data_IF_925356670752
#
_entry.id   IF_925356670752
#
_cell.length_a   1.000
_cell.length_b   1.000
_cell.length_c   1.000
_cell.angle_alpha   90.00
_cell.angle_beta   90.00
_cell.angle_gamma   90.00
#
_symmetry.space_group_name_H-M   'P 1'
#
loop_
_entity.id
_entity.type
_entity.pdbx_description
1 polymer ?
#
# COMPACT_ATOMS: atom_id res chain seq x y z
N UNK A 1 8.68 -21.57 11.79
CA UNK A 1 7.26 -21.03 11.28
C UNK A 1 8.12 -19.60 10.63
N UNK A 2 6.63 -19.50 9.41
CA UNK A 2 6.92 -18.16 8.92
C UNK A 2 6.25 -17.27 9.48
N UNK A 3 5.74 -16.01 9.95
CA UNK A 3 4.83 -14.67 10.25
C UNK A 3 4.97 -13.60 8.94
N UNK A 4 3.33 -13.75 9.01
CA UNK A 4 3.02 -12.65 7.89
C UNK A 4 2.10 -11.71 8.36
N UNK A 5 2.27 -10.43 8.06
CA UNK A 5 1.93 -9.40 8.62
C UNK A 5 1.19 -8.17 7.66
N UNK A 6 -0.13 -8.06 7.58
CA UNK A 6 -0.62 -6.69 6.87
C UNK A 6 -0.87 -5.45 8.16
N UNK A 7 0.03 -4.37 8.13
CA UNK A 7 -0.06 -3.21 9.03
C UNK A 7 -0.49 -2.31 7.90
N UNK A 8 -1.78 -2.57 8.26
CA UNK A 8 -2.46 -1.24 7.38
C UNK A 8 -3.00 0.26 8.19
N UNK A 9 -3.33 1.16 7.68
CA UNK A 9 -3.75 2.22 8.67
C UNK A 9 -4.55 2.18 9.52
N UNK A 10 -5.77 0.95 9.59
CA UNK A 10 -6.84 0.62 10.31
C UNK A 10 -6.96 -0.30 10.81
N UNK A 11 -6.41 -1.57 10.24
CA UNK A 11 -6.74 -2.71 11.07
C UNK A 11 -5.37 -3.43 10.77
N UNK A 12 -4.69 -4.23 11.81
CA UNK A 12 -3.32 -5.17 11.77
C UNK A 12 -3.69 -6.54 11.54
N UNK A 13 -3.24 -7.21 10.39
CA UNK A 13 -3.61 -8.81 10.67
C UNK A 13 -2.47 -9.18 10.56
N UNK A 14 -2.51 -10.63 11.20
CA UNK A 14 -1.08 -11.26 11.34
C UNK A 14 -1.76 -12.81 10.91
N UNK A 15 -1.20 -13.53 10.78
CA UNK A 15 -1.14 -15.04 10.61
C UNK A 15 0.53 -16.08 10.44
N UNK A 16 0.39 -17.03 10.75
CA UNK A 16 1.30 -17.68 10.85
C UNK A 16 1.19 -18.69 10.07
N UNK A 17 2.10 -18.98 9.32
CA UNK A 17 2.08 -20.05 7.85
C UNK A 17 0.82 -19.56 7.08
N UNK A 18 0.08 -20.73 6.79
CA UNK A 18 -1.22 -21.57 6.20
C UNK A 18 -2.24 -20.86 7.42
N UNK A 19 -2.03 -20.20 8.83
CA UNK A 19 -3.06 -20.54 9.96
C UNK A 19 -3.68 -19.62 10.07
N UNK A 20 -4.85 -19.73 10.87
CA UNK A 20 -6.01 -18.36 10.91
C UNK A 20 -5.65 -16.86 10.75
N UNK A 21 -5.78 -16.54 10.36
CA UNK A 21 -6.04 -15.04 10.34
C UNK A 21 -6.67 -14.15 11.42
N UNK A 22 -5.73 -13.90 12.06
CA UNK A 22 -6.08 -12.64 13.61
C UNK A 22 -5.77 -11.10 13.25
N UNK A 23 -7.12 -10.54 13.17
CA UNK A 23 -7.41 -9.53 13.01
C UNK A 23 -7.43 -8.69 14.04
N UNK A 24 -6.81 -7.31 14.36
CA UNK A 24 -6.62 -6.07 15.44
C UNK A 24 -6.84 -4.70 15.08
N UNK A 25 -6.95 -3.41 15.66
CA UNK A 25 -6.91 -2.79 15.30
C UNK A 25 -5.46 -1.51 15.58
N UNK A 26 -5.03 -1.15 14.37
CA UNK A 26 -3.82 -0.47 14.04
C UNK A 26 -3.23 0.13 14.99
N UNK A 27 -4.32 0.70 15.71
CA UNK A 27 -4.27 1.81 16.39
C UNK A 27 -3.70 1.27 18.01
N UNK A 28 -3.74 0.30 18.35
CA UNK A 28 -3.77 -0.64 19.55
C UNK A 28 -2.27 -1.42 19.58
N UNK A 29 -1.51 -1.03 18.31
CA UNK A 29 -0.60 -1.82 18.15
C UNK A 29 0.84 -1.16 18.05
N UNK A 30 2.09 -1.32 18.74
CA UNK A 30 2.78 -1.23 18.89
C UNK A 30 3.87 -1.86 17.87
N UNK A 31 4.28 -1.97 16.78
CA UNK A 31 5.07 -3.09 15.85
C UNK A 31 6.28 -3.78 16.50
N UNK A 32 6.87 -3.03 16.94
CA UNK A 32 8.27 -3.84 18.03
C UNK A 32 7.66 -4.84 19.19
N UNK A 33 7.46 -3.95 19.78
CA UNK A 33 6.85 -4.66 21.45
C UNK A 33 6.06 -6.14 20.95
N UNK A 34 4.99 -5.83 19.64
CA UNK A 34 4.56 -7.33 19.20
C UNK A 34 4.70 -8.39 18.39
N UNK A 35 6.11 -7.94 17.76
CA UNK A 35 6.80 -8.98 16.88
C UNK A 35 7.85 -9.30 17.99
N UNK A 36 8.64 -9.05 19.11
CA UNK A 36 9.31 -9.56 20.14
C UNK A 36 8.52 -10.20 21.27
N UNK A 37 7.07 -9.91 21.33
CA UNK A 37 6.34 -10.80 21.75
C UNK A 37 5.90 -12.30 20.98
N UNK A 38 5.92 -12.12 20.03
CA UNK A 38 5.32 -13.24 19.10
C UNK A 38 6.75 -14.05 19.30
N UNK A 39 8.36 -13.58 18.56
CA UNK A 39 8.99 -14.50 18.83
C UNK A 39 9.58 -14.91 19.71
N UNK A 40 8.78 -14.67 20.95
CA UNK A 40 9.17 -15.33 22.45
C UNK A 40 8.54 -15.97 22.91
N UNK A 41 6.87 -16.18 22.44
CA UNK A 41 5.99 -17.31 22.46
C UNK A 41 6.47 -18.36 21.57
N UNK A 42 6.84 -18.17 20.39
CA UNK A 42 6.49 -18.92 19.51
C UNK A 42 8.12 -18.89 18.63
N UNK A 43 8.65 -20.01 19.30
CA UNK A 43 10.51 -20.16 19.58
C UNK A 43 11.15 -20.43 18.56
N UNK A 44 10.27 -20.97 16.94
CA UNK A 44 10.66 -21.55 16.43
C UNK A 44 9.98 -20.48 14.53
N UNK A 45 10.09 -19.64 14.93
CA UNK A 45 9.73 -17.90 14.07
C UNK A 45 11.51 -17.90 13.42
N UNK A 46 11.29 -17.83 11.92
CA UNK A 46 12.78 -17.94 11.07
C UNK A 46 12.51 -16.70 10.23
N UNK A 47 11.32 -16.45 10.02
CA UNK A 47 11.11 -14.98 8.92
C UNK A 47 9.66 -14.56 9.07
N UNK A 48 10.08 -13.47 9.33
CA UNK A 48 8.84 -11.95 8.89
C UNK A 48 8.42 -11.70 7.87
N UNK A 49 7.12 -11.66 7.13
CA UNK A 49 6.78 -10.48 5.89
C UNK A 49 5.88 -9.79 6.73
N UNK A 50 6.24 -8.38 5.93
CA UNK A 50 5.35 -7.48 6.17
C UNK A 50 4.67 -6.26 5.62
N UNK A 51 3.94 -6.36 5.09
CA UNK A 51 3.04 -5.40 4.18
C UNK A 51 2.88 -4.16 4.91
N UNK A 52 3.55 -3.14 4.71
CA UNK A 52 3.17 -2.04 5.58
C UNK A 52 2.65 -0.53 4.79
N UNK A 53 1.61 0.43 5.57
CA UNK A 53 0.63 1.17 4.61
C UNK A 53 1.65 2.49 4.89
N UNK A 54 2.78 2.30 4.58
CA UNK A 54 3.49 3.74 4.24
C UNK A 54 4.54 3.02 3.35
N UNK A 55 5.53 4.08 3.47
CA UNK A 55 7.01 4.15 2.60
C UNK A 55 7.93 3.49 3.77
N UNK A 56 8.38 2.83 2.67
CA UNK A 56 9.60 1.39 3.25
C UNK A 56 10.68 1.62 2.41
N UNK A 57 11.97 1.22 2.87
CA UNK A 57 13.05 1.23 1.93
C UNK A 57 13.83 -0.20 2.84
N UNK A 58 14.60 -0.67 1.86
CA UNK A 58 15.66 -1.46 2.42
C UNK A 58 15.53 -2.27 3.68
N UNK A 59 14.05 -3.22 4.01
CA UNK A 59 14.03 -3.36 5.01
C UNK A 59 13.50 -2.30 6.74
N UNK A 60 13.67 -1.27 6.08
CA UNK A 60 13.29 -0.20 7.15
C UNK A 60 11.80 0.75 6.64
N UNK A 61 11.23 0.76 7.76
CA UNK A 61 10.05 1.92 7.54
C UNK A 61 10.14 3.58 7.60
N UNK A 62 10.74 4.00 6.87
CA UNK A 62 10.50 5.92 6.76
C UNK A 62 9.58 6.73 6.87
N UNK A 63 8.30 6.47 6.94
CA UNK A 63 6.74 7.06 7.19
C UNK A 63 5.56 6.26 7.02
N UNK A 64 4.93 6.84 7.37
CA UNK A 64 3.45 6.29 7.44
C UNK A 64 2.34 7.79 7.71
N UNK A 65 1.18 7.87 6.83
CA UNK A 65 0.36 8.95 7.10
C UNK A 65 -0.06 9.06 8.26
N UNK A 66 -0.64 7.60 8.43
CA UNK A 66 -1.75 7.16 9.61
C UNK A 66 -1.40 6.26 10.54
N UNK A 67 -0.01 5.79 10.64
CA UNK A 67 0.55 5.09 11.39
C UNK A 67 1.82 6.12 11.84
N UNK A 68 1.53 6.04 13.70
CA UNK A 68 2.82 6.74 14.27
C UNK A 68 4.25 6.06 14.46
N UNK A 69 4.77 5.70 13.16
CA UNK A 69 5.96 5.15 12.74
C UNK A 69 6.70 5.98 12.18
N UNK A 70 8.31 6.39 12.57
CA UNK A 70 9.07 7.15 11.45
C UNK A 70 10.54 6.05 11.78
N UNK A 71 11.25 5.84 10.56
CA UNK A 71 12.62 6.09 10.70
C UNK A 71 12.61 4.63 11.50
N UNK A 72 12.15 3.49 11.18
CA UNK A 72 11.98 2.16 12.41
C UNK A 72 12.89 1.38 11.04
N UNK A 73 14.32 0.98 11.25
CA UNK A 73 14.70 0.05 10.78
C UNK A 73 14.63 -1.33 11.53
N UNK A 74 13.92 -2.02 10.96
CA UNK A 74 13.32 -3.46 11.50
C UNK A 74 13.98 -4.75 11.09
N UNK A 75 14.71 -4.27 9.75
CA UNK A 75 15.86 -5.63 9.31
C UNK A 75 16.91 -5.69 10.15
N UNK A 76 17.59 -4.67 10.14
CA UNK A 76 18.52 -4.43 11.00
C UNK A 76 18.58 -4.85 12.37
N UNK A 77 17.46 -4.10 12.80
CA UNK A 77 17.24 -4.93 14.44
C UNK A 77 17.11 -6.25 14.76
N UNK A 78 16.07 -6.80 14.11
CA UNK A 78 15.35 -7.93 14.64
C UNK A 78 16.66 -8.70 13.82
N UNK A 79 17.83 -8.62 12.78
CA UNK A 79 18.87 -9.30 12.53
C UNK A 79 19.83 -9.99 13.66
N UNK A 80 19.88 -8.62 13.68
CA UNK A 80 21.29 -8.48 14.95
C UNK A 80 20.85 -9.31 16.51
N UNK A 81 19.62 -8.69 16.78
CA UNK A 81 18.90 -9.25 17.98
C UNK A 81 18.37 -10.58 18.66
N UNK A 82 17.79 -10.90 17.22
CA UNK A 82 17.27 -12.46 17.08
C UNK A 82 18.09 -13.33 16.00
N UNK A 83 18.47 -12.79 15.20
CA UNK A 83 19.01 -13.69 13.59
C UNK A 83 17.91 -13.94 13.25
N UNK A 84 16.73 -13.01 13.24
CA UNK A 84 15.70 -13.26 12.15
C UNK A 84 15.61 -12.21 10.81
N UNK A 85 15.56 -12.65 9.66
CA UNK A 85 15.53 -12.48 8.86
C UNK A 85 13.66 -11.53 8.95
N UNK A 86 13.54 -10.18 8.09
CA UNK A 86 12.63 -9.42 7.72
C UNK A 86 12.55 -9.03 6.68
N UNK A 87 11.39 -9.37 5.48
CA UNK A 87 10.85 -9.14 4.68
C UNK A 87 9.79 -7.94 4.90
N UNK A 88 10.20 -6.57 4.31
CA UNK A 88 9.23 -5.80 4.28
C UNK A 88 8.85 -4.94 3.02
N UNK A 89 8.08 -5.00 2.61
CA UNK A 89 7.04 -4.16 1.36
C UNK A 89 6.11 -3.28 1.85
N UNK A 90 5.95 -1.87 0.90
CA UNK A 90 4.38 -2.05 0.52
C UNK A 90 3.30 -2.30 0.13
N UNK A 91 2.25 -2.20 1.06
CA UNK A 91 1.10 -2.90 1.10
C UNK A 91 0.74 -3.09 -0.66
N UNK A 92 0.50 -1.72 -1.33
CA UNK A 92 -0.19 -1.52 -2.55
C UNK A 92 1.04 -2.81 -3.69
N UNK A 93 2.19 -2.34 -2.90
CA UNK A 93 3.09 -3.03 -3.78
C UNK A 93 3.24 -4.83 -3.99
N UNK A 94 2.89 -5.21 -2.51
CA UNK A 94 2.57 -6.47 -2.25
C UNK A 94 0.54 -6.75 -2.92
N UNK A 95 0.10 -5.97 -2.88
CA UNK A 95 -1.13 -6.43 -4.13
C UNK A 95 -0.89 -6.51 -5.29
N UNK A 96 -0.21 -5.67 -6.01
CA UNK A 96 -0.14 -5.37 -7.31
C UNK A 96 0.73 -7.11 -7.69
N UNK A 97 1.94 -7.54 -6.67
CA UNK A 97 2.45 -8.82 -7.27
C UNK A 97 1.03 -10.09 -7.44
N UNK A 98 0.67 -9.94 -5.89
CA UNK A 98 -0.55 -10.60 -6.00
C UNK A 98 -1.98 -10.62 -7.21
N UNK A 99 -2.09 -9.76 -7.19
CA UNK A 99 -2.75 -9.61 -8.93
C UNK A 99 -1.96 -9.77 -9.98
N UNK A 100 -0.71 -9.47 -10.39
CA UNK A 100 -0.12 -10.15 -10.81
C UNK A 100 0.33 -11.71 -11.47
N UNK A 101 0.02 -12.26 -10.02
CA UNK A 101 0.30 -13.59 -9.90
C UNK A 101 -0.88 -14.60 -10.65
N UNK A 102 -2.06 -13.56 -10.48
CA UNK A 102 -3.47 -14.10 -11.79
C UNK A 102 -3.39 -13.73 -13.18
N UNK A 103 -2.74 -13.00 -13.37
CA UNK A 103 -2.22 -12.15 -14.50
C UNK A 103 -0.96 -12.30 -15.46
N UNK A 104 -0.62 -14.12 -15.28
CA UNK A 104 0.70 -14.02 -15.18
C UNK A 104 1.64 -13.58 -16.99
N UNK A 105 0.31 -13.76 -17.42
CA UNK A 105 0.91 -13.69 -19.12
C UNK A 105 1.10 -11.77 -19.35
N UNK A 106 0.98 -10.85 -18.47
CA UNK A 106 1.23 -9.53 -18.70
C UNK A 106 2.41 -9.38 -17.91
N UNK A 107 3.10 -9.14 -18.80
CA UNK A 107 4.52 -8.31 -18.69
C UNK A 107 4.42 -7.16 -17.85
N UNK A 108 3.40 -6.63 -18.43
CA UNK A 108 3.31 -4.79 -17.43
C UNK A 108 1.87 -4.94 -16.70
N UNK A 109 1.58 -4.90 -15.78
CA UNK A 109 0.73 -5.04 -14.63
C UNK A 109 0.71 -3.51 -14.09
N UNK A 110 -0.48 -2.46 -14.14
CA UNK A 110 -0.53 -1.63 -13.23
C UNK A 110 -1.98 -1.57 -12.14
N UNK A 111 -1.37 -1.64 -11.32
CA UNK A 111 -2.44 -1.77 -10.12
C UNK A 111 -2.80 -0.17 -9.98
N UNK A 112 -4.61 0.37 -9.90
CA UNK A 112 -4.94 1.75 -8.92
C UNK A 112 -5.73 0.85 -8.24
N UNK A 113 -5.24 1.51 -6.37
CA UNK A 113 -6.27 1.77 -5.34
C UNK A 113 -6.93 3.06 -4.89
N UNK A 114 -8.30 3.10 -5.06
CA UNK A 114 -9.09 4.40 -4.24
C UNK A 114 -9.73 3.65 -2.95
N UNK A 115 -9.29 4.18 -2.68
CA UNK A 115 -9.71 3.78 -0.86
C UNK A 115 -9.50 5.05 0.07
N UNK A 116 -8.94 4.78 1.47
CA UNK A 116 -8.82 6.46 1.88
C UNK A 116 -8.39 7.40 0.82
N UNK A 117 -6.87 6.72 0.43
CA UNK A 117 -6.53 7.52 -0.74
C UNK A 117 -6.73 7.76 -1.41
N UNK A 118 -5.35 7.67 -2.50
CA UNK A 118 -5.19 6.93 -4.05
C UNK A 118 -3.92 6.62 -4.75
N UNK A 119 -3.79 5.96 -4.86
CA UNK A 119 -2.25 5.45 -5.07
C UNK A 119 -2.40 4.09 -6.34
N UNK A 120 -0.81 3.91 -6.86
CA UNK A 120 -0.57 2.64 -7.54
C UNK A 120 0.31 2.29 -7.70
N UNK A 121 0.88 0.96 -8.27
CA UNK A 121 1.70 0.35 -7.92
C UNK A 121 1.66 -0.47 -9.09
N UNK A 122 3.07 -0.76 -9.72
CA UNK A 122 3.52 -1.29 -11.00
C UNK A 122 4.24 -2.60 -10.71
N UNK A 123 4.21 -3.74 -11.73
CA UNK A 123 4.58 -4.94 -12.08
C UNK A 123 5.34 -5.08 -13.37
N UNK A 124 6.20 -5.10 -13.59
CA UNK A 124 7.20 -5.32 -14.85
C UNK A 124 8.39 -6.85 -15.18
N UNK A 125 7.74 -7.73 -15.83
CA UNK A 125 8.22 -8.66 -15.95
C UNK A 125 8.51 -9.39 -14.77
N UNK A 126 7.16 -9.41 -13.64
CA UNK A 126 6.95 -10.22 -12.69
C UNK A 126 7.62 -9.64 -11.06
N UNK A 127 8.42 -8.31 -11.78
CA UNK A 127 9.18 -7.44 -10.46
C UNK A 127 8.54 -6.40 -10.15
N UNK A 128 8.39 -6.34 -8.80
CA UNK A 128 7.78 -4.58 -8.84
C UNK A 128 8.74 -3.61 -8.88
N UNK A 129 8.12 -2.41 -9.59
CA UNK A 129 8.96 -1.05 -10.25
C UNK A 129 8.70 -0.70 -8.82
N UNK A 130 10.31 -0.20 -7.93
CA UNK A 130 10.22 0.17 -6.57
C UNK A 130 10.65 2.01 -7.02
N UNK A 131 11.25 2.42 -8.05
CA UNK A 131 12.11 2.77 -8.20
C UNK A 131 13.37 3.47 -7.32
N UNK A 132 14.58 4.42 -7.69
CA UNK A 132 15.11 4.50 -6.63
C UNK A 132 15.03 4.52 -5.23
N UNK A 133 13.69 5.30 -4.63
CA UNK A 133 13.70 5.44 -3.40
C UNK A 133 12.16 4.63 -2.80
N UNK A 134 12.03 3.93 -3.63
CA UNK A 134 10.66 2.65 -3.00
C UNK A 134 9.05 3.78 -3.57
N UNK A 135 9.31 4.75 -4.35
CA UNK A 135 8.14 5.62 -4.55
C UNK A 135 7.52 6.02 -6.08
N UNK A 136 8.11 5.08 -6.74
CA UNK A 136 7.49 4.91 -8.19
C UNK A 136 6.04 4.47 -8.37
N UNK A 137 5.30 4.89 -8.77
CA UNK A 137 3.51 4.27 -8.62
C UNK A 137 3.05 5.73 -7.49
N UNK A 138 3.79 6.69 -7.18
CA UNK A 138 2.76 7.26 -6.28
C UNK A 138 2.23 8.67 -7.24
N UNK A 139 1.24 8.12 -8.39
CA UNK A 139 0.68 8.90 -9.29
C UNK A 139 -0.46 9.82 -8.79
N UNK A 140 -0.97 9.26 -7.07
CA UNK A 140 -2.02 10.28 -6.66
C UNK A 140 -1.27 11.46 -6.49
N UNK A 141 0.20 11.66 -6.18
CA UNK A 141 0.80 13.06 -6.03
C UNK A 141 0.79 13.41 -7.08
N UNK A 142 0.85 13.52 -7.77
CA UNK A 142 1.04 13.65 -9.02
C UNK A 142 -0.06 15.40 -9.03
N UNK A 143 0.56 16.56 -9.50
CA UNK A 143 -0.42 18.11 -9.81
C UNK A 143 -1.43 17.66 -10.89
N UNK A 144 -2.52 17.85 -10.69
CA UNK A 144 -4.01 17.75 -12.04
C UNK A 144 -4.29 18.98 -12.26
N UNK A 145 -4.62 19.68 -10.98
CA UNK A 145 -5.58 21.05 -11.15
C UNK A 145 -5.39 21.86 -10.49
N UNK A 146 -4.99 23.49 -10.66
CA UNK A 146 -4.61 24.23 -9.97
C UNK A 146 -6.00 24.94 -9.11
N UNK A 147 -6.44 24.37 -7.67
CA UNK A 147 -6.91 24.79 -6.85
C UNK A 147 -6.12 25.08 -5.59
N UNK A 148 -5.19 25.69 -5.18
CA UNK A 148 -4.77 25.87 -3.79
C UNK A 148 -4.85 25.08 -3.03
N UNK A 149 -5.06 23.69 -3.19
CA UNK A 149 -5.51 22.56 -2.25
C UNK A 149 -3.89 22.17 -1.77
N UNK A 150 -4.08 21.79 -0.49
CA UNK A 150 -3.03 21.31 0.62
C UNK A 150 -3.26 19.60 0.53
N UNK A 151 -2.34 19.11 0.04
CA UNK A 151 -2.39 17.71 0.40
C UNK A 151 -1.26 17.45 1.60
N UNK A 152 -1.85 15.81 2.43
CA UNK A 152 -1.18 15.75 3.30
C UNK A 152 0.63 15.11 2.85
N UNK A 153 0.49 15.26 2.31
CA UNK A 153 1.69 14.56 1.51
C UNK A 153 2.96 15.98 1.28
N UNK A 154 2.23 17.23 1.90
CA UNK A 154 3.04 18.50 1.67
C UNK A 154 2.98 19.36 0.44
N UNK A 155 2.49 18.36 -0.65
CA UNK A 155 1.91 19.24 -1.97
C UNK A 155 1.55 20.23 -1.99
N UNK A 156 1.08 20.69 -3.14
CA UNK A 156 -0.36 20.91 -3.26
C UNK A 156 -1.26 20.31 -4.40
N UNK A 157 -2.63 19.88 -4.39
CA UNK A 157 -3.14 19.82 -5.84
C UNK A 157 -3.06 18.61 -6.16
N UNK A 158 -2.50 17.41 -5.66
CA UNK A 158 -2.18 16.25 -6.01
C UNK A 158 -3.59 15.55 -6.16
N UNK A 159 -3.36 15.21 -7.04
CA UNK A 159 -4.64 13.96 -7.62
C UNK A 159 -5.45 13.26 -6.78
N UNK A 160 -4.62 12.74 -5.55
CA UNK A 160 -5.55 11.95 -4.98
C UNK A 160 -6.69 13.11 -3.95
N UNK A 161 -6.21 14.43 -4.21
CA UNK A 161 -7.49 15.12 -3.63
C UNK A 161 -9.14 15.03 -4.41
N UNK A 162 -8.59 14.81 -5.35
CA UNK A 162 -9.86 14.78 -6.55
C UNK A 162 -10.45 12.95 -6.51
N UNK A 163 -9.65 12.29 -6.12
CA UNK A 163 -9.61 10.83 -7.05
C UNK A 163 -9.89 9.63 -5.97
N UNK A 164 -9.43 10.06 -4.30
CA UNK A 164 -9.97 9.18 -3.16
C UNK A 164 -11.32 8.77 -3.06
N UNK A 165 -11.38 8.04 -2.53
CA UNK A 165 -12.33 7.31 -1.95
C UNK A 165 -13.21 8.25 -0.86
N UNK A 166 -12.49 9.44 -0.18
CA UNK A 166 -12.77 10.63 0.85
C UNK A 166 -13.34 11.46 -0.25
N UNK A 167 -12.74 11.90 -1.39
CA UNK A 167 -13.57 12.77 -1.89
C UNK A 167 -14.53 12.12 -2.91
N UNK A 168 -14.81 10.92 -3.00
CA UNK A 168 -15.96 10.13 -3.93
C UNK A 168 -16.85 10.14 -2.42
N UNK A 169 -16.83 10.20 -1.63
CA UNK A 169 -17.68 10.21 -0.45
C UNK A 169 -18.39 11.35 -0.34
N UNK A 170 -17.56 12.52 -0.37
CA UNK A 170 -17.90 13.95 -0.39
C UNK A 170 -18.66 14.19 -1.19
N UNK A 171 -18.95 14.00 -2.75
CA UNK A 171 -19.24 14.31 -4.17
C UNK A 171 -21.21 13.49 -3.83
N UNK A 172 -20.99 12.50 -3.30
CA UNK A 172 -22.18 12.15 -3.27
C UNK A 172 -22.70 12.25 -1.78
N UNK A 173 -22.30 12.48 -1.02
CA UNK A 173 -22.63 13.19 0.29
C UNK A 173 -23.89 14.51 0.41
N UNK A 174 -23.22 15.17 -0.86
CA UNK A 174 -22.99 16.78 -0.74
C UNK A 174 -24.10 16.45 -2.74
N UNK A 175 -24.56 15.60 -2.95
CA UNK A 175 -25.02 15.80 -4.80
C UNK A 175 -24.16 16.61 -5.70
N UNK A 176 -23.02 16.98 -5.63
CA UNK A 176 -22.38 17.86 -6.10
C UNK A 176 -21.45 17.34 -7.65
N UNK A 177 -22.70 17.65 -8.44
CA UNK A 177 -22.41 17.24 -9.69
C UNK A 177 -20.89 17.74 -10.48
N UNK A 178 -20.59 18.70 -9.85
CA UNK A 178 -18.97 19.09 -10.33
C UNK A 178 -17.90 18.23 -9.59
N UNK A 179 -17.44 17.84 -8.54
CA UNK A 179 -17.17 17.24 -7.38
C UNK A 179 -17.10 15.85 -8.48
N UNK A 180 -18.52 15.29 -8.53
CA UNK A 180 -18.09 13.65 -9.30
C UNK A 180 -17.54 14.15 -11.04
N UNK A 181 -17.95 14.61 -11.57
CA UNK A 181 -17.25 15.29 -13.04
C UNK A 181 -15.51 15.01 -12.81
N UNK A 182 -15.27 16.09 -11.84
CA UNK A 182 -13.74 16.11 -11.39
C UNK A 182 -13.15 15.01 -11.05
N UNK A 183 -13.69 14.16 -10.31
CA UNK A 183 -13.26 12.97 -10.11
C UNK A 183 -12.90 11.76 -10.93
N UNK A 184 -14.22 11.38 -11.89
CA UNK A 184 -14.01 11.12 -12.93
C UNK A 184 -13.18 11.53 -14.00
N UNK A 185 -12.63 12.87 -14.09
CA UNK A 185 -12.00 13.24 -15.00
C UNK A 185 -9.92 13.15 -14.56
N UNK A 186 -9.90 13.58 -13.47
CA UNK A 186 -8.86 12.90 -12.69
C UNK A 186 -8.65 11.58 -12.77
N UNK A 187 -9.41 10.36 -12.25
CA UNK A 187 -9.29 9.04 -12.59
C UNK A 187 -8.96 9.10 -13.92
N UNK A 188 -9.51 9.69 -15.28
CA UNK A 188 -8.97 9.74 -16.51
C UNK A 188 -7.93 9.71 -16.81
N UNK A 189 -7.33 11.20 -16.10
CA UNK A 189 -5.89 10.98 -16.21
C UNK A 189 -4.77 10.48 -15.85
N UNK A 190 -4.91 10.13 -14.72
CA UNK A 190 -4.53 8.71 -14.12
C UNK A 190 -4.22 7.56 -15.23
N UNK A 191 -5.61 7.41 -15.63
CA UNK A 191 -5.40 6.00 -16.73
C UNK A 191 -4.39 6.27 -17.71
N UNK A 192 -4.66 7.43 -17.97
CA UNK A 192 -4.19 7.97 -19.27
C UNK A 192 -2.61 8.45 -19.35
N UNK A 193 -2.64 8.75 -18.28
CA UNK A 193 -0.95 9.07 -17.90
C UNK A 193 -0.01 7.63 -17.70
N UNK A 194 -0.80 6.80 -16.73
CA UNK A 194 -0.10 5.25 -17.22
C UNK A 194 -0.41 4.47 -18.89
N UNK A 195 -1.40 4.56 -18.99
CA UNK A 195 -1.43 3.91 -20.36
C UNK A 195 -0.06 4.08 -21.35
N UNK A 196 -0.58 5.89 -21.03
CA UNK A 196 0.74 6.46 -21.90
C UNK A 196 2.29 5.92 -22.07
N UNK A 197 2.79 6.38 -19.97
CA UNK A 197 3.90 5.98 -19.96
C UNK A 197 4.55 4.48 -19.90
N UNK A 198 3.30 3.51 -19.64
CA UNK A 198 3.75 2.15 -19.22
C UNK A 198 2.88 0.85 -20.31
N UNK A 199 2.25 1.61 -21.24
CA UNK A 199 1.23 0.43 -21.65
C UNK A 199 0.51 -0.55 -21.38
N UNK A 200 0.53 -0.73 -20.25
CA UNK A 200 -0.04 -2.08 -19.36
C UNK A 200 -1.03 -2.87 -20.04
N UNK A 201 -0.76 -4.09 -19.84
CA UNK A 201 -1.47 -5.00 -21.01
C UNK A 201 -2.93 -5.51 -19.76
N UNK A 202 -2.58 -4.99 -18.62
CA UNK A 202 -3.81 -4.97 -17.32
C UNK A 202 -4.03 -4.00 -16.64
N UNK A 203 -5.08 -3.23 -16.14
CA UNK A 203 -5.33 -2.30 -15.23
C UNK A 203 -6.59 -3.31 -14.28
N UNK A 204 -5.95 -3.28 -13.20
CA UNK A 204 -6.70 -3.95 -12.49
C UNK A 204 -7.03 -3.25 -11.01
N UNK A 205 -8.56 -3.36 -10.78
CA UNK A 205 -8.76 -2.30 -9.50
C UNK A 205 -9.19 -3.39 -8.57
N UNK A 206 -8.38 -3.35 -7.26
CA UNK A 206 -8.58 -4.29 -6.02
C UNK A 206 -10.17 -4.72 -5.82
N UNK A 207 -10.64 -5.91 -5.66
CA UNK A 207 -12.05 -6.20 -5.38
C UNK A 207 -11.95 -5.38 -3.96
N UNK A 208 -13.35 -5.07 -3.64
CA UNK A 208 -13.49 -4.64 -2.56
C UNK A 208 -13.68 -5.85 -1.47
N UNK A 209 -12.93 -5.33 -0.26
CA UNK A 209 -12.56 -6.62 0.61
C UNK A 209 -14.01 -7.48 0.64
N UNK A 210 -14.00 -9.13 -0.18
CA UNK A 210 -14.51 -9.75 -0.09
C UNK A 210 -13.75 -10.95 0.80
N UNK A 211 -13.73 -11.68 1.54
CA UNK A 211 -13.44 -12.20 3.00
C UNK A 211 -12.88 -13.88 1.92
N UNK A 212 -11.79 -13.54 1.40
CA UNK A 212 -11.83 -14.42 0.53
C UNK A 212 -10.19 -14.66 -0.10
N UNK A 213 -9.24 -14.97 1.12
CA UNK A 213 -7.65 -15.03 0.80
C UNK A 213 -7.15 -15.83 1.46
N UNK A 214 -7.23 -17.18 0.19
CA UNK A 214 -7.29 -18.24 0.02
C UNK A 214 -5.70 -18.27 -0.38
#
# INVERSE_FOLDING_TARGET
>A
MNLYIDFGGTNFRYSFNNGELFTLKSVDIELVPFLESQINLQQDIRKIYISFAGQVKNGKILSSPNIAIQNLDLKTYFYDKYSIEIFLENDLNCAAVYEHSKHKNADILALFYIGTGFGSAFVISGKILRGKDNIAGEIGHTPFRKKDLKCGCGRDDCLELCVSGKALKGSFEYADEAAKKEFLEGLAFAFHTVLNLFNPRATCRFPQTTNNLS
#
